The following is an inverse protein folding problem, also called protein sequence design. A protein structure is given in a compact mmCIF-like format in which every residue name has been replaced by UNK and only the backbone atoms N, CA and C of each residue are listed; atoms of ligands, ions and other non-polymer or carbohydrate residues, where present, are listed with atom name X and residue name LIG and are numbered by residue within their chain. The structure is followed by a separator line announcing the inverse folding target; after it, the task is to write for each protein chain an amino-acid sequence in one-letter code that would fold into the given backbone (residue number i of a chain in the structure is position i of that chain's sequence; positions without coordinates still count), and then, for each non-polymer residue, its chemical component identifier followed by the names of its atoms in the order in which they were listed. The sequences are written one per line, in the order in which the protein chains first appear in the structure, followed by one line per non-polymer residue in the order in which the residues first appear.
data_IF_233757262727
#
_entry.id   IF_233757262727
#
_cell.length_a   1.000
_cell.length_b   1.000
_cell.length_c   1.000
_cell.angle_alpha   90.00
_cell.angle_beta   90.00
_cell.angle_gamma   90.00
#
_symmetry.space_group_name_H-M   'P 1'
#
loop_
_entity.id
_entity.type
_entity.pdbx_description
1 polymer ?
#
# COMPACT_ATOMS: atom_id res chain seq x y z
N UNK A 1 -0.53 -10.74 -3.34
CA UNK A 1 0.88 -10.27 -3.59
C UNK A 1 1.57 -9.64 -2.24
N UNK A 2 2.80 -9.64 -1.86
CA UNK A 2 3.32 -9.21 -1.28
C UNK A 2 4.40 -8.14 -1.46
N UNK A 3 4.47 -7.39 -0.49
CA UNK A 3 4.95 -6.05 -0.85
C UNK A 3 5.33 -5.09 0.53
N UNK A 4 6.53 -4.01 0.49
CA UNK A 4 6.15 -3.06 1.29
C UNK A 4 6.16 -1.58 0.39
N UNK A 5 5.01 -0.80 1.37
CA UNK A 5 4.67 0.44 1.01
C UNK A 5 5.44 1.43 1.34
N UNK A 6 6.25 1.62 0.03
CA UNK A 6 7.00 2.85 0.06
C UNK A 6 6.78 4.49 0.22
N UNK A 7 5.59 4.94 -0.32
CA UNK A 7 4.76 5.65 -0.47
C UNK A 7 3.55 5.95 -0.63
N UNK A 8 2.72 6.72 0.27
CA UNK A 8 1.27 7.01 -0.28
C UNK A 8 0.90 8.96 -0.63
N UNK A 9 0.30 8.86 -1.41
CA UNK A 9 -0.33 10.28 -1.75
C UNK A 9 -1.71 10.45 -1.73
N UNK A 10 -1.66 11.24 -1.09
CA UNK A 10 -3.74 11.83 -1.13
C UNK A 10 -3.75 12.26 -2.66
N UNK A 11 -5.05 12.03 -3.32
CA UNK A 11 -5.17 12.90 -4.59
C UNK A 11 -6.41 13.09 -4.67
N UNK A 12 -7.69 13.18 -4.06
CA UNK A 12 -8.52 13.11 -3.79
C UNK A 12 -9.12 12.92 -2.98
N UNK A 13 -10.13 13.97 -2.19
CA UNK A 13 -10.83 13.34 -1.06
C UNK A 13 -10.43 13.04 -0.04
N UNK A 14 -10.63 11.15 -0.07
CA UNK A 14 -9.58 10.26 1.26
C UNK A 14 -9.01 9.13 0.47
N UNK A 15 -8.56 9.48 -0.94
CA UNK A 15 -8.48 8.42 -1.89
C UNK A 15 -7.13 8.25 -2.00
N UNK A 16 -6.19 7.54 -2.23
CA UNK A 16 -4.77 7.11 -2.27
C UNK A 16 -4.38 6.36 -3.39
N UNK A 17 -2.91 7.52 -3.96
CA UNK A 17 -1.96 6.57 -4.83
C UNK A 17 -0.78 5.99 -3.82
N UNK A 18 -0.72 4.78 -3.87
CA UNK A 18 0.25 3.53 -3.07
C UNK A 18 1.17 3.09 -3.83
N UNK A 19 2.39 3.11 -3.40
CA UNK A 19 3.83 2.82 -4.37
C UNK A 19 4.18 2.04 -3.36
N UNK A 20 4.38 0.24 -4.02
CA UNK A 20 4.18 -0.91 -3.01
C UNK A 20 5.55 -1.80 -4.30
N UNK A 21 7.16 -0.95 -3.39
CA UNK A 21 7.98 -2.60 -3.72
C UNK A 21 7.37 -3.74 -3.30
N UNK A 22 7.56 -4.69 -4.84
CA UNK A 22 7.24 -6.18 -4.32
C UNK A 22 8.81 -6.47 -4.84
N UNK A 23 8.87 -8.10 -4.59
CA UNK A 23 10.37 -8.50 -4.96
C UNK A 23 10.59 -8.85 -6.92
N UNK A 24 9.56 -8.24 -7.26
CA UNK A 24 9.90 -7.82 -8.81
C UNK A 24 9.57 -6.94 -9.44
N UNK A 25 8.70 -6.11 -8.98
CA UNK A 25 8.48 -5.11 -9.69
C UNK A 25 8.41 -3.51 -8.57
N UNK A 26 7.95 -2.52 -8.61
CA UNK A 26 7.79 -1.42 -7.91
C UNK A 26 6.28 -0.92 -8.39
N UNK A 27 4.98 -1.37 -7.58
CA UNK A 27 3.46 -1.48 -8.30
C UNK A 27 3.03 -0.18 -7.89
N UNK A 28 2.34 0.90 -8.46
CA UNK A 28 1.91 2.11 -8.71
C UNK A 28 0.66 1.80 -8.71
N UNK A 29 -0.32 1.83 -7.70
CA UNK A 29 -1.99 1.58 -7.55
C UNK A 29 -2.80 2.47 -6.95
N UNK A 30 -4.00 2.54 -6.84
CA UNK A 30 -5.40 3.36 -6.67
C UNK A 30 -5.80 2.84 -5.65
N UNK A 31 -6.47 3.57 -4.12
CA UNK A 31 -6.85 3.00 -3.26
C UNK A 31 -8.28 3.86 -3.11
N UNK A 32 -9.22 3.31 -3.33
CA UNK A 32 -10.43 4.17 -2.56
C UNK A 32 -10.58 4.45 -1.22
N UNK A 33 -10.87 5.36 -0.73
CA UNK A 33 -10.96 5.79 0.54
C UNK A 33 -9.55 5.17 1.69
N UNK A 34 -8.77 5.52 1.00
CA UNK A 34 -7.38 5.08 1.51
C UNK A 34 -6.82 5.49 2.79
N UNK A 35 -6.95 7.49 3.21
CA UNK A 35 -6.82 7.68 4.10
C UNK A 35 -7.38 7.52 5.59
N UNK A 36 -8.99 6.82 5.14
CA UNK A 36 -9.62 6.51 6.61
C UNK A 36 -8.73 5.08 7.42
N UNK A 37 -7.95 4.49 6.45
CA UNK A 37 -7.31 2.78 6.69
C UNK A 37 -6.36 3.17 7.40
N UNK A 38 -5.65 2.46 8.40
CA UNK A 38 -4.25 2.69 8.54
C UNK A 38 -3.32 1.35 7.95
N UNK A 39 -4.49 0.68 7.65
CA UNK A 39 -3.76 -0.70 6.86
C UNK A 39 -2.60 -0.35 5.23
N UNK A 40 -2.52 1.06 5.00
CA UNK A 40 -2.01 1.91 3.88
C UNK A 40 -0.88 2.45 4.53
N UNK A 41 -0.12 2.32 5.50
CA UNK A 41 0.62 3.08 5.75
C UNK A 41 2.43 3.13 5.17
N UNK A 42 2.79 3.85 4.88
CA UNK A 42 4.09 3.94 4.86
C UNK A 42 5.01 2.77 5.24
N UNK A 43 6.09 2.00 4.75
CA UNK A 43 6.64 1.45 5.68
C UNK A 43 5.93 -0.39 5.97
N UNK A 44 5.11 -0.34 5.85
CA UNK A 44 4.03 -1.65 6.70
C UNK A 44 4.09 -2.67 4.96
N UNK A 45 4.71 -4.10 5.82
CA UNK A 45 4.81 -4.59 4.80
C UNK A 45 3.22 -5.17 4.82
N UNK A 46 2.88 -5.49 3.28
CA UNK A 46 1.05 -5.90 3.20
C UNK A 46 1.33 -7.12 2.21
N UNK A 47 0.16 -8.00 2.63
CA UNK A 47 -0.01 -8.92 1.43
C UNK A 47 -1.49 -7.93 0.78
N UNK A 48 -1.79 -8.53 -0.55
CA UNK A 48 -2.49 -7.39 -1.48
C UNK A 48 -3.31 -8.09 -2.41
N UNK A 49 -4.00 -7.55 -2.84
CA UNK A 49 -4.60 -8.06 -4.09
C UNK A 49 -4.90 -6.60 -5.63
N UNK A 50 -4.71 -6.87 -6.60
CA UNK A 50 -4.77 -5.89 -7.70
C UNK A 50 -6.09 -6.52 -8.90
N UNK A 51 -6.79 -5.00 -8.59
CA UNK A 51 -7.77 -5.64 -9.47
C UNK A 51 -8.29 -4.01 -10.48
N UNK A 52 -8.36 -4.94 -12.13
CA UNK A 52 -8.06 -4.25 -12.95
C UNK A 52 -6.70 -3.89 -13.63
N UNK A 53 -6.42 -3.07 -14.00
CA UNK A 53 -5.97 -2.49 -14.53
C UNK A 53 -5.10 -2.09 -16.39
N UNK A 54 -6.25 -1.67 -17.12
CA UNK A 54 -6.43 -1.27 -18.25
C UNK A 54 -5.99 -0.23 -18.67
N UNK A 55 -7.01 1.10 -19.07
CA UNK A 55 -7.14 1.90 -18.81
C UNK A 55 -6.67 3.13 -17.75
N UNK A 56 -6.64 2.30 -16.40
CA UNK A 56 -6.40 2.99 -15.35
C UNK A 56 -5.50 2.23 -14.54
N UNK A 57 -4.67 3.00 -13.48
CA UNK A 57 -4.42 2.34 -12.23
C UNK A 57 -4.99 1.61 -11.87
N UNK A 58 -3.91 0.28 -11.26
CA UNK A 58 -4.82 -1.18 -10.80
C UNK A 58 -5.31 -0.34 -9.67
N UNK A 59 -6.72 -1.19 -8.88
CA UNK A 59 -7.24 -0.65 -8.19
C UNK A 59 -6.57 -1.72 -6.64
N UNK A 60 -5.70 -1.14 -5.44
CA UNK A 60 -5.34 -2.04 -4.08
C UNK A 60 -6.65 -2.36 -3.69
N UNK A 61 -6.70 -3.85 -3.72
CA UNK A 61 -7.74 -4.79 -2.51
C UNK A 61 -7.82 -5.49 -1.73
N UNK A 62 -8.34 -6.29 -0.95
CA UNK A 62 -8.08 -7.55 -0.16
C UNK A 62 -6.24 -7.31 1.06
N UNK A 63 -6.20 -5.61 1.07
CA UNK A 63 -4.72 -5.31 2.16
C UNK A 63 -5.11 -5.95 3.43
N UNK A 64 -4.00 -6.94 3.51
CA UNK A 64 -3.82 -7.47 5.06
C UNK A 64 -2.24 -6.68 5.28
N UNK A 65 -2.29 -6.24 6.46
CA UNK A 65 -0.77 -5.74 7.09
C UNK A 65 -0.31 -7.14 7.84
N UNK A 66 1.16 -7.46 7.20
CA UNK A 66 1.81 -8.55 7.65
C UNK A 66 2.62 -7.56 8.76
N UNK A 67 2.92 -8.37 10.00
CA UNK A 67 3.69 -7.70 11.07
C UNK A 67 5.19 -7.97 11.15
N UNK A 68 5.78 -6.83 11.00
CA UNK A 68 7.31 -7.10 10.72
C UNK A 68 7.88 -6.67 11.94
N UNK A 69 8.72 -7.40 12.14
CA UNK A 69 9.83 -6.93 13.73
C UNK A 69 10.41 -5.70 13.94
N UNK A 70 10.73 -4.66 12.46
CA UNK A 70 10.97 -3.43 12.72
C UNK A 70 10.29 -2.45 13.20
N UNK A 71 8.56 -2.85 12.88
CA UNK A 71 7.58 -2.01 13.64
C UNK A 71 7.61 -1.99 15.22
N UNK A 72 8.01 -3.03 16.29
CA UNK A 72 8.31 -2.63 17.25
C UNK A 72 9.64 -1.64 18.01
N UNK A 73 10.50 -1.86 16.81
CA UNK A 73 11.72 -1.04 16.75
C UNK A 73 11.45 0.49 16.67
N UNK A 74 11.38 1.18 18.18
CA UNK A 74 10.48 2.24 18.34
C UNK A 74 11.63 3.74 17.68
N UNK A 75 12.59 3.20 17.99
CA UNK A 75 14.47 3.94 17.52
C UNK A 75 14.13 4.17 15.75
N UNK A 76 13.14 3.72 14.69
CA UNK A 76 13.34 3.44 13.30
C UNK A 76 11.79 3.74 12.97
N UNK A 77 11.06 4.12 13.61
CA UNK A 77 9.74 5.03 13.65
C UNK A 77 10.04 6.45 13.27
#
# INVERSE_FOLDING_TARGET
MQGYILHTQKVRDEDLLVYILTPSLLVKSYRFYGARHSNVLQGYKIDFELEGGGNFLPHLRSVLHLGYRWLLSRERL
#
